data_IF_947730353605
#
_entry.id   IF_947730353605
#
_cell.length_a   1.000
_cell.length_b   1.000
_cell.length_c   1.000
_cell.angle_alpha   90.00
_cell.angle_beta   90.00
_cell.angle_gamma   90.00
#
_symmetry.space_group_name_H-M   'P 1'
#
loop_
_entity.id
_entity.type
_entity.pdbx_description
1 polymer ?
#
# COMPACT_ATOMS: atom_id res chain seq x y z
N UNK A 1 0.73 17.53 15.46
CA UNK A 1 2.21 16.83 14.57
C UNK A 1 2.72 17.54 13.27
N UNK A 2 3.87 17.37 12.65
CA UNK A 2 4.66 17.94 11.48
C UNK A 2 3.90 16.96 10.26
N UNK A 3 3.85 17.15 9.50
CA UNK A 3 3.53 16.57 8.55
C UNK A 3 4.93 15.38 8.17
N UNK A 4 6.06 15.96 8.03
CA UNK A 4 7.29 15.47 8.18
C UNK A 4 7.92 13.96 9.11
N UNK A 5 7.73 14.59 10.19
CA UNK A 5 8.05 13.76 11.59
C UNK A 5 6.86 13.08 11.41
N UNK A 6 5.57 12.85 10.86
CA UNK A 6 4.54 11.88 10.55
C UNK A 6 4.85 10.55 9.78
N UNK A 7 5.51 11.59 8.73
CA UNK A 7 6.43 10.11 7.65
C UNK A 7 6.92 9.23 7.74
N UNK A 8 7.95 10.10 8.52
CA UNK A 8 8.98 9.77 9.03
C UNK A 8 8.65 8.55 10.26
N UNK A 9 8.57 8.85 11.39
CA UNK A 9 7.28 7.85 12.24
C UNK A 9 7.25 6.83 11.92
N UNK A 10 6.20 6.73 10.43
CA UNK A 10 5.38 6.02 9.87
C UNK A 10 5.76 4.81 9.10
N UNK A 11 7.29 5.01 8.72
CA UNK A 11 8.09 4.46 7.73
C UNK A 11 7.78 3.03 8.18
N UNK A 12 8.22 2.14 9.71
CA UNK A 12 8.06 1.07 9.48
C UNK A 12 6.88 0.36 9.59
N UNK A 13 5.77 1.60 9.51
CA UNK A 13 4.51 0.65 9.15
C UNK A 13 4.49 0.36 7.95
N UNK A 14 5.03 0.96 7.28
CA UNK A 14 4.90 0.44 5.62
C UNK A 14 5.67 -0.48 5.64
N UNK A 15 6.42 -1.10 6.21
CA UNK A 15 7.21 -2.47 5.95
C UNK A 15 6.38 -3.75 6.91
N UNK A 16 5.75 -3.43 7.65
CA UNK A 16 4.81 -4.08 8.74
C UNK A 16 3.37 -4.53 7.50
N UNK A 17 3.23 -3.57 6.85
CA UNK A 17 1.89 -3.66 5.66
C UNK A 17 2.60 -4.34 5.05
N UNK A 18 3.56 -4.47 4.25
CA UNK A 18 3.85 -5.00 3.13
C UNK A 18 4.63 -6.63 4.06
N UNK A 19 5.12 -7.02 4.91
CA UNK A 19 5.09 -8.04 5.66
C UNK A 19 4.47 -8.69 5.84
N UNK A 20 2.92 -8.35 6.12
CA UNK A 20 1.49 -8.71 6.52
C UNK A 20 0.70 -9.07 5.59
N UNK A 21 0.63 -8.40 4.67
CA UNK A 21 -0.30 -8.57 3.64
C UNK A 21 0.38 -9.27 1.81
N UNK A 22 1.48 -8.65 2.30
CA UNK A 22 2.37 -9.00 0.52
C UNK A 22 3.86 -9.13 1.27
N UNK A 23 4.19 -10.24 1.88
CA UNK A 23 5.14 -10.84 2.40
C UNK A 23 6.18 -11.39 1.28
N UNK A 24 5.49 -11.81 0.11
CA UNK A 24 6.11 -12.27 -1.08
C UNK A 24 7.03 -10.87 -1.83
N UNK A 25 6.76 -9.46 -1.36
CA UNK A 25 7.21 -8.44 -1.42
C UNK A 25 7.91 -7.56 -0.96
N UNK A 26 8.31 -8.11 -0.04
CA UNK A 26 9.13 -7.46 1.15
C UNK A 26 10.19 -6.91 1.01
N UNK A 27 10.86 -7.28 -0.30
CA UNK A 27 12.43 -6.98 -0.73
C UNK A 27 12.09 -5.96 -2.11
N UNK A 28 11.08 -6.20 -2.64
CA UNK A 28 10.41 -5.33 -4.10
C UNK A 28 10.54 -3.75 -4.25
N UNK A 29 11.65 -3.30 -4.54
CA UNK A 29 11.92 -1.71 -4.23
C UNK A 29 10.58 -1.12 -5.13
N UNK A 30 9.55 -1.59 -6.09
CA UNK A 30 8.54 -0.82 -6.26
C UNK A 30 7.77 -1.05 -5.75
N UNK A 31 7.30 -2.09 -5.06
CA UNK A 31 6.09 -2.27 -3.85
C UNK A 31 6.62 -1.27 -2.63
N UNK A 32 7.85 -1.29 -2.27
CA UNK A 32 8.21 -0.29 -1.40
C UNK A 32 8.13 0.92 -1.34
N UNK A 33 8.23 1.40 -3.05
CA UNK A 33 7.68 3.17 -3.07
C UNK A 33 6.59 3.29 -3.14
N UNK A 34 5.81 2.18 -3.65
CA UNK A 34 4.44 2.85 -3.64
C UNK A 34 3.83 2.78 -2.35
N UNK A 35 4.48 1.69 -1.45
CA UNK A 35 3.77 1.88 -0.43
C UNK A 35 4.36 3.25 0.23
N UNK A 36 5.27 3.29 0.39
CA UNK A 36 5.84 4.77 0.60
C UNK A 36 4.86 6.54 0.12
N UNK A 37 4.63 5.75 -1.25
CA UNK A 37 3.62 7.13 -1.66
C UNK A 37 2.65 7.01 -1.15
N UNK A 38 1.79 5.82 -0.79
CA UNK A 38 0.46 5.72 -0.12
C UNK A 38 0.64 6.26 1.19
N UNK A 39 1.87 6.22 2.02
CA UNK A 39 2.14 6.43 3.22
C UNK A 39 2.24 8.48 3.50
N UNK A 40 2.44 9.00 2.25
CA UNK A 40 2.79 10.68 1.74
C UNK A 40 1.56 10.70 1.66
N UNK A 41 0.88 10.61 0.38
CA UNK A 41 -0.57 10.70 0.47
C UNK A 41 -1.30 10.49 1.80
N UNK A 42 -1.74 9.88 2.75
CA UNK A 42 -1.99 9.28 3.40
C UNK A 42 -2.00 10.94 4.45
N UNK A 43 -0.86 10.72 4.47
CA UNK A 43 0.25 12.01 5.13
C UNK A 43 -0.67 13.53 4.78
N UNK A 44 -0.67 13.58 3.68
CA UNK A 44 -1.84 14.72 3.44
C UNK A 44 -2.80 14.96 3.48
N UNK A 45 -3.89 14.05 3.18
CA UNK A 45 -5.06 13.85 3.58
C UNK A 45 -5.48 13.88 4.86
N UNK A 46 -4.74 13.51 5.84
CA UNK A 46 -5.18 12.54 6.87
C UNK A 46 -6.01 13.96 7.82
N UNK A 47 -7.23 13.07 8.80
CA UNK A 47 -8.13 14.43 9.07
C UNK A 47 -8.02 13.36 10.80
N UNK A 48 -7.69 14.18 11.59
CA UNK A 48 -7.68 13.58 12.97
C UNK A 48 -8.87 13.55 13.46
N UNK A 49 -10.08 13.94 13.14
CA UNK A 49 -11.51 14.18 13.79
C UNK A 49 -11.94 12.87 13.10
N UNK A 50 -11.58 11.94 11.95
CA UNK A 50 -12.09 11.44 11.56
C UNK A 50 -12.12 9.60 12.06
N UNK A 51 -10.88 9.27 11.95
CA UNK A 51 -10.00 8.46 12.54
C UNK A 51 -8.52 8.53 12.63
N UNK A 52 -8.16 7.13 13.30
CA UNK A 52 -6.46 7.22 13.66
C UNK A 52 -5.65 7.48 12.05
N UNK A 53 -4.55 7.87 12.61
CA UNK A 53 -3.48 7.46 11.43
C UNK A 53 -3.43 6.65 11.10
N UNK A 54 -3.29 5.38 11.56
CA UNK A 54 -2.50 4.24 11.32
C UNK A 54 -3.59 3.22 10.64
N UNK A 55 -5.33 3.38 11.01
CA UNK A 55 -6.09 3.13 9.94
C UNK A 55 -6.48 3.72 8.60
N UNK A 56 -6.19 4.81 8.54
CA UNK A 56 -6.44 5.48 7.37
C UNK A 56 -5.12 5.12 6.25
N UNK A 57 -3.72 5.48 7.08
CA UNK A 57 -2.80 4.91 5.95
C UNK A 57 -2.81 3.59 5.91
N UNK A 58 -2.99 2.73 6.87
CA UNK A 58 -3.50 1.82 6.20
C UNK A 58 -3.94 1.54 5.24
N UNK A 59 -5.21 1.60 4.89
CA UNK A 59 -5.87 1.59 4.16
C UNK A 59 -5.42 2.57 2.70
N UNK A 60 -4.61 3.27 2.48
CA UNK A 60 -3.95 3.99 1.57
C UNK A 60 -2.57 3.13 1.21
N UNK A 61 -2.02 2.87 2.36
CA UNK A 61 -1.19 2.44 1.71
C UNK A 61 -1.01 0.77 0.86
N UNK A 62 -2.37 -0.20 1.80
CA UNK A 62 -2.42 -1.32 0.95
C UNK A 62 -3.20 -0.96 -0.77
N UNK A 63 -3.77 0.20 -0.70
CA UNK A 63 -4.48 0.81 -2.02
C UNK A 63 -3.35 1.15 -3.11
N UNK A 64 -2.26 1.84 -2.80
CA UNK A 64 -1.51 2.32 -3.61
C UNK A 64 -0.56 0.91 -3.80
N UNK A 65 -0.41 -0.08 -2.84
CA UNK A 65 0.55 -1.44 -3.59
C UNK A 65 0.00 -1.91 -4.25
N UNK A 66 -2.00 -2.26 -4.33
CA UNK A 66 -2.68 -3.08 -4.61
C UNK A 66 -2.61 -2.56 -6.28
N UNK A 67 -2.63 -1.01 -6.51
CA UNK A 67 -2.92 -0.44 -7.85
C UNK A 67 -1.06 -0.64 -8.08
N UNK A 68 -0.33 -0.78 -8.19
CA UNK A 68 1.22 -1.22 -8.94
C UNK A 68 1.19 -2.41 -8.90
N UNK A 69 0.62 -3.45 -8.36
CA UNK A 69 0.22 -5.05 -8.83
C UNK A 69 -0.59 -5.20 -9.79
N UNK A 70 -1.67 -4.51 -9.77
CA UNK A 70 -2.36 -4.23 -10.98
C UNK A 70 -1.80 -3.87 -12.15
N UNK A 71 -1.08 -2.73 -12.37
CA UNK A 71 -0.45 -2.55 -13.19
C UNK A 71 1.13 -3.27 -13.76
N UNK A 72 1.62 -3.76 -13.09
CA UNK A 72 2.50 -4.97 -13.25
C UNK A 72 1.83 -6.01 -14.05
N UNK A 73 0.41 -6.65 -13.64
CA UNK A 73 -0.21 -8.04 -14.49
C UNK A 73 -0.76 -7.15 -15.61
N UNK A 74 -0.91 -6.12 -15.83
CA UNK A 74 -1.59 -5.21 -17.27
C UNK A 74 -0.36 -5.13 -18.52
N UNK A 75 0.59 -4.84 -17.66
CA UNK A 75 2.15 -4.75 -18.48
C UNK A 75 2.40 -6.21 -18.74
N UNK A 76 2.51 -7.27 -18.34
CA UNK A 76 2.88 -8.63 -18.04
C UNK A 76 2.16 -9.27 -19.03
N UNK A 77 1.04 -9.26 -19.58
CA UNK A 77 0.14 -9.89 -20.52
C UNK A 77 -0.13 -10.86 -20.67
N UNK A 78 0.41 -11.99 -19.88
CA UNK A 78 0.06 -13.70 -19.93
C UNK A 78 -0.63 -13.89 -18.50
N UNK A 79 -0.78 -12.56 -17.22
CA UNK A 79 -1.39 -13.32 -16.58
C UNK A 79 -3.02 -12.34 -16.74
N UNK A 80 -4.06 -13.42 -17.03
CA UNK A 80 -5.23 -12.87 -17.16
C UNK A 80 -5.91 -12.13 -15.71
N UNK A 81 -6.44 -10.99 -15.88
CA UNK A 81 -7.03 -10.18 -14.69
C UNK A 81 -7.81 -10.96 -13.77
N UNK A 82 -8.72 -11.52 -14.72
CA UNK A 82 -9.75 -12.97 -14.41
C UNK A 82 -9.07 -13.43 -13.06
N UNK A 83 -7.82 -14.58 -13.90
CA UNK A 83 -6.74 -15.05 -12.86
C UNK A 83 -6.48 -15.21 -11.57
N UNK A 84 -6.58 -13.55 -11.33
CA UNK A 84 -5.89 -13.09 -10.85
C UNK A 84 -6.84 -12.81 -9.43
N UNK A 85 -8.24 -11.82 -10.01
CA UNK A 85 -9.52 -11.65 -9.17
C UNK A 85 -9.70 -13.41 -8.36
N UNK A 86 -9.91 -14.16 -9.45
CA UNK A 86 -10.40 -15.45 -8.99
C UNK A 86 -9.63 -15.81 -7.75
N UNK A 87 -8.17 -15.70 -7.38
CA UNK A 87 -7.20 -15.80 -6.31
C UNK A 87 -7.66 -15.14 -5.69
N UNK A 88 -7.55 -13.83 -5.96
CA UNK A 88 -6.73 -12.43 -5.50
C UNK A 88 -7.69 -11.92 -4.54
N UNK A 89 -9.09 -12.08 -3.88
CA UNK A 89 -10.00 -11.24 -3.48
C UNK A 89 -9.29 -10.69 -1.99
N UNK A 90 -9.02 -11.30 -1.56
CA UNK A 90 -8.68 -10.43 -0.56
C UNK A 90 -7.54 -9.66 -0.29
N UNK A 91 -7.00 -9.20 -1.69
CA UNK A 91 -5.70 -8.11 -1.79
C UNK A 91 -6.27 -7.02 -2.42
N UNK A 92 -7.50 -7.10 -2.84
CA UNK A 92 -8.83 -6.07 -3.40
C UNK A 92 -9.46 -5.32 -1.89
N UNK A 93 -9.31 -6.19 -1.37
CA UNK A 93 -9.77 -5.85 -0.02
C UNK A 93 -8.82 -4.58 0.42
#
# INVERSE_FOLDING_TARGET
MDKNTLICDSIPFVYYIINKYYPTFIHDEDVIQAGMLGLCIAADKYDSRKSKFSTFAGKVIKNNIASELKRRLKESDHVSLEKLMEGGEAWLL
#
